data_IF_000240025620
#
_entry.id   IF_000240025620
#
_cell.length_a   1.000
_cell.length_b   1.000
_cell.length_c   1.000
_cell.angle_alpha   90.00
_cell.angle_beta   90.00
_cell.angle_gamma   90.00
#
_symmetry.space_group_name_H-M   'P 1'
#
loop_
_entity.id
_entity.type
_entity.pdbx_description
1 polymer ?
#
# COMPACT_ATOMS: atom_id res chain seq x y z
N UNK A 1 4.60 2.75 -20.94
CA UNK A 1 4.73 1.65 -20.25
C UNK A 1 6.27 1.66 -19.90
N UNK A 2 6.30 1.66 -18.56
CA UNK A 2 7.89 1.64 -17.87
C UNK A 2 8.43 0.34 -18.56
N UNK A 3 9.94 0.28 -18.62
CA UNK A 3 10.54 -1.00 -19.08
C UNK A 3 11.63 -1.37 -18.22
N UNK A 4 11.97 -0.66 -17.67
CA UNK A 4 13.34 -0.39 -16.72
C UNK A 4 12.88 -1.58 -15.22
N UNK A 5 14.55 -2.07 -14.92
CA UNK A 5 14.23 -2.95 -13.80
C UNK A 5 13.47 -1.91 -12.61
N UNK A 6 12.66 -2.45 -11.71
CA UNK A 6 11.93 -1.57 -10.50
C UNK A 6 11.77 -2.58 -9.58
N UNK A 7 12.03 -1.70 -8.14
CA UNK A 7 11.84 -2.98 -6.67
C UNK A 7 11.04 -1.82 -6.10
N UNK A 8 10.18 -2.52 -4.70
CA UNK A 8 9.63 -1.84 -4.02
C UNK A 8 10.49 -1.04 -2.81
N UNK A 9 12.22 -1.23 -3.20
CA UNK A 9 12.77 0.09 -2.32
C UNK A 9 13.01 1.46 -2.69
N UNK A 10 12.83 1.04 -4.52
CA UNK A 10 13.23 2.46 -5.51
C UNK A 10 11.75 3.23 -5.01
N UNK A 11 10.97 2.03 -5.46
CA UNK A 11 9.27 2.93 -4.76
C UNK A 11 8.99 3.86 -3.65
N UNK A 12 9.60 2.82 -2.91
CA UNK A 12 9.65 3.67 -1.32
C UNK A 12 10.35 4.97 -1.55
N UNK A 13 11.75 4.94 -2.07
CA UNK A 13 11.95 5.94 -2.04
C UNK A 13 11.84 7.35 -2.81
N UNK A 14 10.70 6.82 -3.59
CA UNK A 14 9.97 7.77 -4.47
C UNK A 14 9.08 8.81 -3.55
N UNK A 15 8.46 10.02 -3.91
CA UNK A 15 7.73 10.61 -3.59
C UNK A 15 6.13 10.51 -3.80
N UNK A 16 5.02 10.28 -3.13
CA UNK A 16 3.99 9.66 -3.27
C UNK A 16 3.41 10.27 -4.61
N UNK A 17 3.61 10.95 -5.01
CA UNK A 17 2.77 11.57 -6.57
C UNK A 17 3.72 11.01 -7.68
N UNK A 18 4.79 10.69 -7.28
CA UNK A 18 6.13 10.02 -8.27
C UNK A 18 5.99 8.61 -8.53
N UNK A 19 5.57 8.13 -7.00
CA UNK A 19 5.37 6.36 -7.05
C UNK A 19 4.06 6.13 -7.49
N UNK A 20 2.66 6.90 -7.62
CA UNK A 20 1.50 6.87 -8.16
C UNK A 20 1.85 6.81 -9.15
N UNK A 21 2.61 7.63 -10.26
CA UNK A 21 2.48 8.31 -11.31
C UNK A 21 3.23 6.50 -12.19
N UNK A 22 4.08 6.26 -11.21
CA UNK A 22 4.94 5.12 -12.16
C UNK A 22 4.04 4.08 -11.63
N UNK A 23 3.50 3.60 -10.64
CA UNK A 23 2.81 2.21 -10.77
C UNK A 23 1.59 2.32 -11.76
N UNK A 24 1.16 3.10 -12.33
CA UNK A 24 0.32 3.53 -13.48
C UNK A 24 0.52 2.94 -14.91
N UNK A 25 1.98 3.07 -14.54
CA UNK A 25 2.77 2.85 -15.89
C UNK A 25 3.34 1.16 -16.30
N UNK A 26 3.07 0.89 -14.67
CA UNK A 26 3.49 -1.04 -14.25
C UNK A 26 2.84 -1.86 -15.42
N UNK A 27 2.64 -3.02 -15.84
CA UNK A 27 2.35 -3.98 -16.38
C UNK A 27 1.56 -4.67 -14.95
N UNK A 28 -0.41 -4.89 -15.10
CA UNK A 28 -0.77 -5.26 -14.10
C UNK A 28 0.19 -6.75 -13.45
N UNK A 29 0.97 -7.85 -14.02
CA UNK A 29 1.53 -8.53 -13.89
C UNK A 29 2.98 -7.80 -13.21
N UNK A 30 3.64 -6.96 -13.16
CA UNK A 30 4.70 -6.25 -12.20
C UNK A 30 4.15 -5.82 -11.47
N UNK A 31 3.20 -5.48 -11.08
CA UNK A 31 2.44 -4.65 -10.13
C UNK A 31 2.19 -5.64 -8.86
N UNK A 32 1.39 -6.82 -9.70
CA UNK A 32 1.03 -7.98 -8.66
C UNK A 32 2.44 -9.02 -8.08
N UNK A 33 3.30 -8.74 -8.80
CA UNK A 33 4.72 -9.58 -8.71
C UNK A 33 5.44 -8.70 -7.46
N UNK A 34 5.47 -7.20 -7.02
CA UNK A 34 5.95 -6.06 -6.69
C UNK A 34 5.34 -6.17 -5.47
N UNK A 35 3.88 -6.11 -5.39
CA UNK A 35 2.94 -6.15 -3.96
C UNK A 35 3.23 -7.72 -3.18
N UNK A 36 3.08 -8.45 -4.10
CA UNK A 36 3.68 -9.75 -3.81
C UNK A 36 4.40 -9.95 -2.22
N UNK A 37 6.07 -9.37 -3.40
CA UNK A 37 7.41 -9.02 -2.82
C UNK A 37 6.64 -8.22 -1.20
N UNK A 38 6.34 -7.04 -1.44
CA UNK A 38 5.86 -6.04 -0.54
C UNK A 38 5.42 -6.59 0.81
N UNK A 39 4.55 -7.35 0.33
CA UNK A 39 3.59 -8.13 1.70
C UNK A 39 4.58 -9.27 1.93
N UNK A 40 5.37 -10.12 1.82
CA UNK A 40 6.48 -10.79 2.22
C UNK A 40 7.49 -10.01 2.97
N UNK A 41 8.06 -9.26 2.70
CA UNK A 41 8.78 -8.32 3.20
C UNK A 41 8.13 -7.63 4.35
N UNK A 42 7.03 -7.23 4.39
CA UNK A 42 5.93 -6.25 5.68
C UNK A 42 6.12 -8.03 6.45
N UNK A 43 5.73 -8.93 6.41
CA UNK A 43 5.73 -10.20 7.49
C UNK A 43 6.96 -10.54 8.05
N UNK A 44 8.34 -10.47 7.18
CA UNK A 44 9.24 -10.58 7.30
C UNK A 44 10.21 -9.81 8.67
N UNK A 45 9.77 -8.72 8.37
CA UNK A 45 10.18 -7.79 9.35
C UNK A 45 9.55 -7.81 10.38
N UNK A 46 8.07 -7.90 10.03
CA UNK A 46 7.63 -7.68 11.66
C UNK A 46 7.38 -8.88 12.50
N UNK A 47 8.11 -10.42 11.69
CA UNK A 47 8.89 -11.32 12.82
C UNK A 47 9.94 -11.02 13.03
N UNK A 48 10.91 -9.85 12.51
CA UNK A 48 12.40 -9.70 13.20
C UNK A 48 11.98 -8.21 14.24
N UNK A 49 10.58 -8.06 13.75
CA UNK A 49 10.23 -6.71 15.14
C UNK A 49 9.80 -7.70 16.36
N UNK A 50 9.36 -8.88 16.28
CA UNK A 50 8.71 -9.31 17.48
C UNK A 50 10.39 -10.14 18.18
N UNK A 51 11.32 -10.40 17.47
CA UNK A 51 12.31 -11.52 17.83
C UNK A 51 13.11 -10.25 18.67
N UNK A 52 13.09 -8.59 18.32
CA UNK A 52 13.63 -7.40 18.76
C UNK A 52 12.97 -7.26 19.65
N UNK A 53 12.25 -7.02 19.68
CA UNK A 53 11.14 -6.87 21.40
C UNK A 53 11.38 -7.74 22.26
N UNK A 54 11.13 -8.91 21.73
CA UNK A 54 11.43 -10.00 23.10
C UNK A 54 12.80 -9.72 23.46
N UNK A 55 13.64 -9.62 22.89
CA UNK A 55 15.03 -9.15 23.08
C UNK A 55 15.75 -8.01 23.96
N UNK A 56 14.34 -7.09 24.00
CA UNK A 56 14.82 -5.89 24.85
C UNK A 56 15.45 -4.78 23.75
N UNK A 57 15.36 -4.93 22.49
CA UNK A 57 16.10 -3.95 21.80
C UNK A 57 14.94 -2.92 20.82
N UNK A 58 13.96 -2.23 21.87
CA UNK A 58 13.08 -1.53 21.35
C UNK A 58 12.71 -0.49 20.29
N UNK A 59 14.16 0.36 20.23
CA UNK A 59 13.76 1.10 19.17
C UNK A 59 14.26 0.34 17.80
N UNK A 60 15.05 -0.79 17.90
CA UNK A 60 14.97 -1.47 16.51
C UNK A 60 13.88 -2.08 16.07
N UNK A 61 12.75 -2.64 17.21
CA UNK A 61 11.67 -3.15 16.72
C UNK A 61 10.47 -2.34 16.48
N UNK A 62 10.68 -0.94 16.98
CA UNK A 62 9.89 -0.24 16.22
C UNK A 62 10.28 0.63 14.61
N UNK A 63 11.88 0.68 14.48
CA UNK A 63 12.47 0.70 13.17
C UNK A 63 11.87 -0.44 12.02
N UNK A 64 11.43 -1.77 12.63
CA UNK A 64 11.27 -2.68 12.00
C UNK A 64 9.25 -2.62 11.41
N UNK A 65 8.81 -2.44 12.39
CA UNK A 65 7.38 -1.99 11.98
C UNK A 65 7.34 -1.19 11.41
N UNK A 66 7.84 0.16 11.55
CA UNK A 66 7.57 0.86 10.57
C UNK A 66 7.96 0.70 9.17
N UNK A 67 8.66 -0.33 9.03
CA UNK A 67 9.32 -0.64 7.54
C UNK A 67 8.37 -1.39 7.57
N UNK A 68 8.02 -2.49 8.07
CA UNK A 68 6.52 -3.52 7.40
C UNK A 68 5.51 -2.61 7.30
N UNK A 69 5.09 -1.54 8.22
CA UNK A 69 3.94 -0.90 7.87
C UNK A 69 4.40 0.10 6.22
N UNK A 70 5.03 0.42 5.74
CA UNK A 70 5.60 1.11 4.98
C UNK A 70 5.64 0.27 4.03
N UNK A 71 5.92 -1.17 3.72
CA UNK A 71 6.05 -2.17 2.89
C UNK A 71 4.49 -2.77 2.49
N UNK A 72 3.36 -2.52 3.83
CA UNK A 72 2.02 -3.20 3.93
C UNK A 72 1.35 -2.34 3.06
N UNK A 73 1.45 -0.60 3.43
CA UNK A 73 0.93 0.41 2.50
C UNK A 73 1.37 0.08 0.70
N UNK A 74 2.22 0.21 0.69
CA UNK A 74 3.22 -0.21 -1.04
C UNK A 74 2.54 -1.35 -1.49
N UNK A 75 2.40 -2.44 -0.58
CA UNK A 75 1.89 -3.45 -1.59
C UNK A 75 0.14 -3.37 -2.09
N UNK A 76 -0.53 -2.38 -0.92
CA UNK A 76 -2.03 -1.96 -0.92
C UNK A 76 -1.95 -1.04 -2.33
N UNK A 77 -1.17 -0.41 -1.57
CA UNK A 77 -1.31 0.61 -3.56
C UNK A 77 -0.50 0.49 -4.43
N UNK A 78 -0.10 -0.96 -4.83
CA UNK A 78 0.41 -1.61 -6.11
C UNK A 78 -0.87 -2.35 -6.66
N UNK A 79 -1.75 -3.02 -5.67
CA UNK A 79 -2.84 -3.62 -5.80
C UNK A 79 -4.24 -2.77 -5.95
N UNK A 80 -4.34 -1.68 -6.02
CA UNK A 80 -5.60 -0.50 -5.72
C UNK A 80 -5.26 -0.01 -7.05
N UNK A 81 -7.14 -0.58 -7.13
CA UNK A 81 -7.43 0.34 -8.95
C UNK A 81 -6.96 1.54 -8.84
N UNK A 82 -6.54 2.13 -10.08
CA UNK A 82 -6.20 3.75 -10.16
C UNK A 82 -7.10 4.50 -9.85
N UNK A 83 -8.89 4.13 -10.08
CA UNK A 83 -9.47 5.13 -9.71
C UNK A 83 -10.79 4.32 -8.86
N UNK A 84 -10.36 4.07 -7.42
CA UNK A 84 -11.41 4.22 -6.38
C UNK A 84 -12.05 5.90 -5.68
N UNK A 85 -12.09 6.47 -7.35
CA UNK A 85 -13.11 7.83 -6.61
C UNK A 85 -14.76 7.12 -6.10
N UNK A 86 -14.46 7.29 -4.32
CA UNK A 86 -15.35 7.07 -3.92
C UNK A 86 -16.52 7.98 -3.88
N UNK A 87 -17.43 8.17 -5.21
CA UNK A 87 -18.41 9.00 -5.40
C UNK A 87 -19.28 8.30 -4.17
N UNK A 88 -19.15 8.84 -2.66
CA UNK A 88 -19.99 9.38 -2.16
C UNK A 88 -21.21 10.11 -2.40
N UNK A 89 -21.90 9.42 -3.43
CA UNK A 89 -23.47 10.43 -4.08
C UNK A 89 -24.27 10.28 -2.83
N UNK A 90 -24.65 11.57 -2.58
CA UNK A 90 -25.39 11.94 -1.28
C UNK A 90 -26.46 11.01 -1.50
N UNK A 91 -26.96 10.15 -0.54
CA UNK A 91 -28.22 10.02 -0.88
C UNK A 91 -29.18 10.77 -0.19
N UNK A 92 -29.98 10.99 -1.48
CA UNK A 92 -30.95 12.24 -1.47
C UNK A 92 -32.06 11.21 -0.83
N UNK A 93 -32.14 11.62 0.16
CA UNK A 93 -33.52 11.31 1.41
C UNK A 93 -34.64 11.74 0.98
N UNK A 94 -35.07 10.81 0.62
CA UNK A 94 -36.71 10.38 0.32
C UNK A 94 -37.59 11.80 0.15
N UNK A 95 -37.88 12.67 -0.78
CA UNK A 95 -38.88 12.82 -1.37
C UNK A 95 -40.19 11.96 -1.19
N UNK A 96 -40.83 12.10 0.38
CA UNK A 96 -42.16 11.74 0.98
C UNK A 96 -43.24 11.98 0.71
N UNK A 97 -43.39 11.71 -0.95
CA UNK A 97 -44.48 11.82 -1.88
C UNK A 97 -46.04 11.33 -1.08
N UNK A 98 -46.60 12.24 -0.24
CA UNK A 98 -47.86 12.25 0.68
C UNK A 98 -49.21 12.29 -0.60
N UNK A 99 -49.42 11.39 -0.99
CA UNK A 99 -50.68 11.37 -2.16
C UNK A 99 -51.81 10.10 -1.59
N UNK A 100 -52.99 10.23 -0.62
CA UNK A 100 -54.18 10.71 -1.17
C UNK A 100 -54.93 10.79 0.24
#
# INVERSE_FOLDING_TARGET
MYTGPISNGMLLGMTHKGRSALIRELSPDVRRKLAHIASLGAEQETRKAAEHFDAGRRVWAGNRLDHAQSLSRLAAELTGEPDGVFIVEPIDSGSVAAGN
#
